data_IF_300311229860
#
_entry.id   IF_300311229860
#
_cell.length_a   1.000
_cell.length_b   1.000
_cell.length_c   1.000
_cell.angle_alpha   90.00
_cell.angle_beta   90.00
_cell.angle_gamma   90.00
#
_symmetry.space_group_name_H-M   'P 1'
#
loop_
_entity.id
_entity.type
_entity.pdbx_description
1 polymer ?
#
# COMPACT_ATOMS: atom_id res chain seq x y z
N UNK A 1 26.97 13.78 -25.65
CA UNK A 1 26.49 14.55 -24.56
C UNK A 1 25.55 13.70 -24.11
N UNK A 2 26.31 12.43 -22.41
CA UNK A 2 25.14 11.95 -22.20
C UNK A 2 24.04 12.67 -21.29
N UNK A 3 22.92 12.32 -21.50
CA UNK A 3 21.57 12.78 -21.73
C UNK A 3 20.77 13.13 -19.84
N UNK A 4 21.89 13.99 -19.38
CA UNK A 4 22.02 14.23 -17.19
C UNK A 4 20.12 14.21 -16.97
N UNK A 5 19.84 14.34 -18.24
CA UNK A 5 17.99 14.11 -17.78
C UNK A 5 17.27 12.97 -16.87
N UNK A 6 18.04 11.57 -17.94
CA UNK A 6 17.82 10.28 -17.44
C UNK A 6 17.93 9.69 -16.20
N UNK A 7 18.78 10.63 -15.25
CA UNK A 7 19.05 10.48 -13.51
C UNK A 7 18.12 11.41 -12.99
N UNK A 8 17.07 12.03 -13.15
CA UNK A 8 15.62 12.41 -12.46
C UNK A 8 15.05 11.29 -11.93
N UNK A 9 15.59 10.34 -10.90
CA UNK A 9 14.67 8.88 -10.45
C UNK A 9 13.66 9.28 -10.17
N UNK A 10 12.24 9.29 -10.46
CA UNK A 10 11.09 8.98 -10.06
C UNK A 10 10.85 8.82 -8.87
N UNK A 11 10.36 10.12 -8.46
CA UNK A 11 10.02 9.90 -6.65
C UNK A 11 9.31 9.09 -6.77
N UNK A 12 8.88 8.39 -5.94
CA UNK A 12 7.92 7.29 -5.49
C UNK A 12 7.63 7.49 -4.16
N UNK A 13 6.66 7.99 -3.63
CA UNK A 13 5.66 8.41 -2.71
C UNK A 13 5.78 6.67 -1.76
N UNK A 14 5.76 6.19 -0.86
CA UNK A 14 5.40 5.22 -0.39
C UNK A 14 4.78 5.80 1.25
N UNK A 15 4.40 6.88 1.41
CA UNK A 15 3.49 7.34 2.56
C UNK A 15 2.13 8.00 1.89
N UNK A 16 2.12 8.28 1.04
CA UNK A 16 0.86 8.50 0.71
C UNK A 16 -0.91 7.40 1.48
N UNK A 17 -1.94 8.57 1.84
CA UNK A 17 -2.76 7.56 1.92
C UNK A 17 -4.21 8.50 1.15
N UNK A 18 -5.16 7.85 0.88
CA UNK A 18 -6.76 8.05 0.61
C UNK A 18 -7.16 8.98 1.61
N UNK A 19 -8.12 10.21 1.42
CA UNK A 19 -8.49 10.39 2.30
C UNK A 19 -9.80 9.44 3.21
N UNK A 20 -10.66 9.20 2.10
CA UNK A 20 -11.48 8.18 2.27
C UNK A 20 -10.94 6.26 2.46
N UNK A 21 -11.85 5.92 3.15
CA UNK A 21 -11.68 4.65 3.64
C UNK A 21 -12.50 3.44 2.92
N UNK A 22 -13.41 3.79 1.46
CA UNK A 22 -14.02 3.04 0.62
C UNK A 22 -12.79 2.64 -0.43
N UNK A 23 -12.83 1.11 -0.75
CA UNK A 23 -11.36 0.54 -1.57
C UNK A 23 -12.17 0.53 -2.96
N UNK A 24 -13.15 0.23 -3.19
CA UNK A 24 -13.98 0.02 -4.59
C UNK A 24 -13.79 1.65 -4.88
N UNK A 25 -13.92 2.46 -4.17
CA UNK A 25 -13.94 4.00 -4.66
C UNK A 25 -12.60 4.02 -5.33
N UNK A 26 -11.78 4.20 -4.83
CA UNK A 26 -10.71 3.94 -4.94
C UNK A 26 -9.94 3.11 -6.87
N UNK A 27 -10.64 1.81 -6.50
CA UNK A 27 -10.69 0.95 -7.56
C UNK A 27 -11.24 1.55 -8.92
N UNK A 28 -12.53 2.22 -8.62
CA UNK A 28 -13.23 2.82 -9.85
C UNK A 28 -12.80 3.88 -10.30
N UNK A 29 -11.79 4.97 -8.94
CA UNK A 29 -11.25 6.12 -9.70
C UNK A 29 -9.48 5.82 -10.45
N UNK A 30 -9.18 4.60 -10.43
CA UNK A 30 -7.84 3.98 -11.09
C UNK A 30 -8.25 3.78 -12.30
N UNK A 31 -9.55 2.94 -12.35
CA UNK A 31 -9.88 2.51 -13.32
C UNK A 31 -10.39 3.31 -14.72
N UNK A 32 -11.20 4.58 -14.38
CA UNK A 32 -11.60 5.60 -14.92
C UNK A 32 -10.11 6.22 -15.53
N UNK A 33 -8.92 6.51 -14.99
CA UNK A 33 -7.83 7.03 -15.32
C UNK A 33 -7.03 5.58 -16.36
N UNK A 34 -8.14 4.72 -16.55
CA UNK A 34 -7.17 3.70 -17.55
C UNK A 34 -6.07 2.47 -16.68
N UNK A 35 -5.87 2.96 -15.41
CA UNK A 35 -5.46 1.67 -14.96
C UNK A 35 -5.93 0.23 -14.50
N UNK A 36 -5.41 -1.05 -14.95
CA UNK A 36 -5.72 -2.28 -15.28
C UNK A 36 -5.32 -2.78 -13.71
N UNK A 37 -6.24 -3.57 -12.88
CA UNK A 37 -5.74 -4.36 -11.80
C UNK A 37 -4.39 -5.79 -12.18
N UNK A 38 -3.54 -5.93 -11.79
CA UNK A 38 -2.75 -6.71 -12.09
C UNK A 38 -2.33 -8.48 -11.00
N UNK A 39 -2.22 -7.83 -9.84
CA UNK A 39 -2.12 -8.53 -9.32
C UNK A 39 -2.98 -7.95 -7.66
N UNK A 40 -3.01 -8.78 -6.47
CA UNK A 40 -3.30 -8.80 -4.96
C UNK A 40 -2.67 -9.65 -4.52
N UNK A 41 -2.11 -9.14 -3.07
CA UNK A 41 -2.11 -10.43 -2.29
C UNK A 41 -2.21 -10.18 -0.65
N UNK A 42 -2.47 -10.37 0.17
CA UNK A 42 -2.64 -9.95 1.91
C UNK A 42 -1.75 -11.10 2.40
N UNK A 43 -1.30 -10.27 3.26
CA UNK A 43 0.12 -10.48 4.29
C UNK A 43 -0.91 -10.29 5.97
N UNK A 44 -0.78 -11.44 6.86
CA UNK A 44 -1.02 -11.42 8.02
C UNK A 44 -0.10 -11.06 9.11
N UNK A 45 0.35 -10.28 9.51
CA UNK A 45 1.04 -9.96 10.50
C UNK A 45 0.77 -10.68 11.65
N UNK A 46 0.52 -12.02 12.13
CA UNK A 46 0.33 -12.33 13.73
C UNK A 46 1.30 -11.68 14.55
N UNK A 47 1.22 -10.76 15.53
CA UNK A 47 1.94 -10.30 16.21
C UNK A 47 2.77 -11.67 16.88
N UNK A 48 3.90 -12.19 16.29
CA UNK A 48 4.63 -13.03 17.18
C UNK A 48 4.71 -12.56 19.06
N UNK A 49 4.77 -12.91 20.42
CA UNK A 49 5.28 -12.55 21.63
C UNK A 49 6.23 -11.90 21.65
N UNK A 50 6.31 -10.13 21.06
CA UNK A 50 7.38 -9.77 21.21
C UNK A 50 6.65 -8.24 22.56
N UNK A 51 7.49 -7.85 23.61
CA UNK A 51 7.46 -6.94 24.33
C UNK A 51 6.78 -6.05 23.99
N UNK A 52 5.15 -5.98 24.03
CA UNK A 52 4.28 -4.60 24.35
C UNK A 52 4.43 -4.15 24.77
N UNK A 53 4.83 -2.94 23.76
CA UNK A 53 5.14 -1.09 24.79
C UNK A 53 4.03 -0.85 25.50
N UNK A 54 4.27 -0.54 26.90
CA UNK A 54 3.33 -0.44 28.00
C UNK A 54 2.06 0.33 27.65
N UNK A 55 1.02 -0.14 27.46
CA UNK A 55 -0.52 0.58 27.08
C UNK A 55 -0.90 0.10 25.65
N UNK A 56 -0.10 -1.08 24.89
CA UNK A 56 -0.76 -1.67 23.90
C UNK A 56 -1.59 -2.57 24.20
N UNK A 57 -2.77 -2.90 23.82
CA UNK A 57 -3.46 -3.91 23.99
C UNK A 57 -2.60 -5.13 22.82
N UNK A 58 -2.62 -6.48 23.81
CA UNK A 58 -2.28 -7.48 23.08
C UNK A 58 -3.13 -8.37 21.99
N UNK A 59 -4.58 -7.62 22.13
CA UNK A 59 -5.42 -8.35 21.80
C UNK A 59 -5.35 -8.07 20.05
N UNK A 60 -5.38 -6.37 20.20
CA UNK A 60 -5.76 -5.79 18.73
C UNK A 60 -4.26 -6.08 18.01
N UNK A 61 -3.35 -6.58 18.52
CA UNK A 61 -2.23 -6.82 17.38
C UNK A 61 -2.39 -8.49 17.25
N UNK A 62 -3.32 -9.01 17.49
CA UNK A 62 -3.33 -10.71 16.97
C UNK A 62 -4.07 -10.84 15.37
N UNK A 63 -4.71 -9.78 15.13
CA UNK A 63 -5.16 -9.92 13.59
C UNK A 63 -4.91 -8.97 12.75
N UNK A 64 -3.44 -8.43 12.92
CA UNK A 64 -3.56 -7.34 11.65
C UNK A 64 -3.17 -8.02 10.06
N UNK A 65 -4.15 -7.88 9.10
CA UNK A 65 -3.79 -7.96 7.88
C UNK A 65 -3.81 -7.08 7.29
N UNK A 66 -2.32 -7.06 6.07
CA UNK A 66 -2.34 -5.95 5.41
C UNK A 66 -2.68 -6.64 3.69
N UNK A 67 -3.78 -6.13 3.66
CA UNK A 67 -3.79 -6.45 1.82
C UNK A 67 -3.33 -5.27 0.82
N UNK A 68 -2.51 -5.30 -0.23
CA UNK A 68 -2.36 -4.87 -1.25
C UNK A 68 -2.66 -4.99 -2.59
N UNK A 69 -2.87 -4.10 -3.68
CA UNK A 69 -3.33 -4.38 -4.91
C UNK A 69 -2.83 -3.49 -5.66
N UNK A 70 -2.15 -4.39 -6.95
CA UNK A 70 -1.33 -3.56 -7.76
C UNK A 70 -1.56 -3.01 -8.89
N UNK A 71 -1.79 -1.86 -9.35
CA UNK A 71 -2.37 -1.45 -10.50
C UNK A 71 -1.43 -0.82 -11.90
N UNK A 72 -1.34 -1.43 -12.84
CA UNK A 72 -0.62 -0.92 -14.24
C UNK A 72 -1.24 -0.59 -14.88
N UNK A 73 -0.83 0.67 -15.77
CA UNK A 73 -1.18 1.75 -17.09
C UNK A 73 -0.17 1.14 -18.03
N UNK A 74 -0.22 1.09 -19.08
CA UNK A 74 0.23 0.76 -20.48
C UNK A 74 0.98 2.63 -21.02
#
# INVERSE_FOLDING_TARGET
MENKFSKLKTFKPIRFFLKHSFLEQAFDMLIEQGFKLSGSCGSGTAGGASDLKPGVDAEENRWNHYNEFVFVRD
#
